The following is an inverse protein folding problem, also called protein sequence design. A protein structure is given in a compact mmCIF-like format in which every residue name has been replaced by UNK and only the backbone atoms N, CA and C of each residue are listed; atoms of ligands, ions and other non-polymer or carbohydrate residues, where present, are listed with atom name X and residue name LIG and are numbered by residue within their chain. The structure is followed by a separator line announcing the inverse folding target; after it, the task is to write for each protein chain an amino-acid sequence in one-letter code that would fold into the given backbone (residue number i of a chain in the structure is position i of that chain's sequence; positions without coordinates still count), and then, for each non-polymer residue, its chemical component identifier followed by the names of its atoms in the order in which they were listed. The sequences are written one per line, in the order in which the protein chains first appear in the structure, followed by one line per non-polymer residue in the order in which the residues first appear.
data_IF_849805403144
#
_entry.id   IF_849805403144
#
_cell.length_a   1.000
_cell.length_b   1.000
_cell.length_c   1.000
_cell.angle_alpha   90.00
_cell.angle_beta   90.00
_cell.angle_gamma   90.00
#
_symmetry.space_group_name_H-M   'P 1'
#
loop_
_entity.id
_entity.type
_entity.pdbx_description
1 polymer ?
#
# COMPACT_ATOMS: atom_id res chain seq x y z
N UNK A 1 -5.39 -7.65 9.56
CA UNK A 1 -4.53 -6.68 9.12
C UNK A 1 -4.27 -5.51 9.41
N UNK A 2 -5.50 -4.44 8.93
CA UNK A 2 -5.24 -3.27 9.27
C UNK A 2 -6.41 -2.80 10.67
N UNK A 3 -5.84 -3.68 11.77
CA UNK A 3 -6.29 -3.94 13.09
C UNK A 3 -6.13 -2.35 13.48
N UNK A 4 -6.65 -2.42 14.91
CA UNK A 4 -6.41 -1.07 15.91
C UNK A 4 -4.89 -1.29 16.41
N UNK A 5 -4.20 -2.44 17.22
CA UNK A 5 -3.03 -2.93 16.98
C UNK A 5 -2.46 -2.41 16.08
N UNK A 6 -2.49 -2.58 14.83
CA UNK A 6 -1.62 -1.95 13.52
C UNK A 6 -1.10 -0.96 13.23
N UNK A 7 -2.39 0.19 13.40
CA UNK A 7 -2.24 1.44 13.66
C UNK A 7 -1.88 2.05 14.75
N UNK A 8 -1.12 1.85 16.03
CA UNK A 8 -0.85 1.73 17.27
C UNK A 8 1.01 1.02 16.83
N UNK A 9 0.75 0.50 16.47
CA UNK A 9 2.68 -0.24 16.67
C UNK A 9 2.94 0.60 14.99
N UNK A 10 2.33 1.33 14.01
CA UNK A 10 2.60 1.75 12.72
C UNK A 10 2.76 2.97 12.91
N UNK A 11 2.05 3.85 14.13
CA UNK A 11 1.59 4.99 14.20
C UNK A 11 2.99 6.01 14.57
N UNK A 12 3.49 7.32 13.90
CA UNK A 12 5.02 7.84 13.29
C UNK A 12 5.88 7.13 12.76
N UNK A 13 5.68 6.18 11.98
CA UNK A 13 6.82 5.45 11.16
C UNK A 13 6.40 5.12 9.93
N UNK A 14 7.77 5.21 9.37
CA UNK A 14 7.70 5.17 7.74
C UNK A 14 7.99 3.33 7.62
N UNK A 15 6.77 2.62 7.09
CA UNK A 15 6.41 1.01 6.92
C UNK A 15 6.32 0.65 6.14
N UNK A 16 7.11 -0.18 5.60
CA UNK A 16 7.05 -1.08 4.17
C UNK A 16 6.51 -2.68 4.67
N UNK A 17 5.40 -2.41 3.55
CA UNK A 17 4.58 -4.03 3.63
C UNK A 17 5.00 -4.60 2.60
N UNK A 18 5.75 -5.98 2.23
CA UNK A 18 5.55 -6.75 1.06
C UNK A 18 4.45 -7.62 1.49
N UNK A 19 3.88 -7.55 -0.29
CA UNK A 19 2.55 -8.47 -0.25
C UNK A 19 2.60 -8.87 -1.73
N UNK A 20 1.53 -9.81 -1.98
CA UNK A 20 1.36 -10.71 -2.93
C UNK A 20 0.40 -9.64 -4.12
N UNK A 21 0.21 -9.97 -5.36
CA UNK A 21 -1.03 -9.44 -6.52
C UNK A 21 -2.00 -9.24 -5.99
N UNK A 22 -3.06 -9.36 -5.35
CA UNK A 22 -4.28 -9.73 -4.60
C UNK A 22 -4.01 -9.29 -3.11
N UNK A 23 -2.90 -9.39 -2.24
CA UNK A 23 -2.98 -8.72 -1.23
C UNK A 23 -2.78 -7.56 -0.99
N UNK A 24 -1.90 -7.25 -1.90
CA UNK A 24 -1.27 -5.59 -1.80
C UNK A 24 -2.36 -4.62 -1.86
N UNK A 25 -3.03 -4.70 -3.29
CA UNK A 25 -4.19 -3.83 -3.73
C UNK A 25 -5.58 -3.60 -2.79
N UNK A 26 -5.65 -5.00 -2.34
CA UNK A 26 -6.76 -5.09 -1.00
C UNK A 26 -6.36 -4.92 0.45
N UNK A 27 -5.24 -4.94 0.45
CA UNK A 27 -4.90 -4.16 1.26
C UNK A 27 -4.48 -2.78 2.01
N UNK A 28 -4.60 -2.01 0.32
CA UNK A 28 -4.72 -0.77 0.54
C UNK A 28 -5.53 -0.44 0.42
N UNK A 29 -6.81 -0.69 -0.37
CA UNK A 29 -8.38 -0.92 -0.08
C UNK A 29 -8.89 -0.82 1.05
N UNK A 30 -8.39 -1.65 1.70
CA UNK A 30 -9.05 -1.26 3.63
C UNK A 30 -8.27 -0.28 4.06
N UNK A 31 -6.90 0.13 3.75
CA UNK A 31 -6.60 1.46 4.80
C UNK A 31 -7.13 2.50 4.07
N UNK A 32 -7.49 2.71 2.89
CA UNK A 32 -7.98 3.98 2.49
C UNK A 32 -9.92 4.37 2.68
N UNK A 33 -10.36 2.81 2.90
CA UNK A 33 -11.90 2.74 3.56
C UNK A 33 -12.54 3.09 1.81
N UNK A 34 -11.79 2.57 0.67
CA UNK A 34 -12.59 2.83 -0.38
C UNK A 34 -11.43 1.46 -1.74
N UNK A 35 -13.17 0.67 -2.42
CA UNK A 35 -12.89 -0.15 -3.25
C UNK A 35 -12.32 0.44 -4.58
N UNK A 36 -10.61 1.20 -4.44
CA UNK A 36 -10.20 1.80 -5.73
C UNK A 36 -9.35 0.77 -6.62
N UNK A 37 -8.56 -0.16 -6.04
CA UNK A 37 -7.42 -1.13 -6.66
C UNK A 37 -8.33 -2.28 -7.08
N UNK A 38 -8.33 -3.07 -8.31
CA UNK A 38 -8.42 -4.51 -7.88
C UNK A 38 -6.87 -5.07 -8.06
N UNK A 39 -7.34 -6.34 -8.26
CA UNK A 39 -6.31 -7.58 -8.28
C UNK A 39 -4.97 -7.12 -9.49
N UNK A 40 -3.71 -7.02 -8.64
CA UNK A 40 -2.65 -6.51 -9.76
C UNK A 40 -2.62 -8.04 -11.09
N UNK A 41 -2.17 -7.77 -12.00
CA UNK A 41 -1.58 -8.64 -12.74
C UNK A 41 -0.49 -9.73 -12.15
N UNK A 42 -0.25 -10.65 -12.55
CA UNK A 42 0.84 -11.78 -11.62
C UNK A 42 2.01 -11.49 -12.45
N UNK A 43 2.16 -10.96 -13.31
CA UNK A 43 3.73 -10.43 -13.62
C UNK A 43 3.57 -8.96 -13.19
N UNK A 44 3.32 -8.36 -12.51
CA UNK A 44 3.29 -6.93 -11.93
C UNK A 44 4.28 -6.82 -10.53
N UNK A 45 5.56 -6.98 -10.36
CA UNK A 45 6.35 -6.93 -9.50
C UNK A 45 6.82 -5.75 -9.08
N UNK A 46 6.42 -4.58 -9.86
CA UNK A 46 7.22 -3.60 -9.49
C UNK A 46 6.21 -2.18 -9.35
N UNK A 47 5.01 -2.52 -8.86
CA UNK A 47 4.19 -1.60 -8.23
C UNK A 47 4.30 -1.72 -7.19
N UNK A 48 4.34 -0.04 -6.84
CA UNK A 48 4.72 0.31 -4.49
C UNK A 48 3.57 1.27 -4.82
N UNK A 49 2.75 0.92 -3.86
CA UNK A 49 1.50 1.76 -3.16
C UNK A 49 1.94 2.00 -2.09
N UNK A 50 2.00 3.55 -2.60
CA UNK A 50 2.72 4.60 -1.08
C UNK A 50 1.46 5.23 -0.59
N UNK A 51 1.09 5.14 0.85
CA UNK A 51 -0.15 5.74 1.17
C UNK A 51 0.53 6.88 2.40
N UNK A 52 0.01 8.01 2.63
CA UNK A 52 0.18 8.99 2.96
C UNK A 52 -1.01 9.13 3.83
N UNK A 53 -0.94 8.82 5.35
CA UNK A 53 -1.87 9.32 6.13
C UNK A 53 -1.52 10.59 7.22
N UNK A 54 -2.41 11.77 7.01
CA UNK A 54 -1.88 12.98 7.63
C UNK A 54 -3.31 13.77 8.30
N UNK A 55 -3.34 14.15 9.64
CA UNK A 55 -4.46 14.98 10.39
C UNK A 55 -6.22 14.02 9.48
N UNK A 56 -5.99 12.82 9.47
CA UNK A 56 -7.05 11.92 9.20
C UNK A 56 -6.94 12.03 7.93
N UNK A 57 -6.69 12.49 7.06
CA UNK A 57 -6.54 12.33 5.52
C UNK A 57 -5.67 11.77 4.65
N UNK A 58 -6.31 10.70 3.82
CA UNK A 58 -5.58 9.59 3.27
C UNK A 58 -5.31 9.84 1.82
N UNK A 59 -4.04 9.76 1.83
CA UNK A 59 -3.93 9.35 -0.50
C UNK A 59 -3.06 8.99 -0.14
N UNK A 60 -2.63 8.19 -1.80
CA UNK A 60 -2.25 6.85 -2.11
C UNK A 60 -1.75 7.67 -3.98
N UNK A 61 -0.47 7.37 -4.03
CA UNK A 61 0.38 7.20 -4.95
C UNK A 61 0.99 5.76 -5.10
N UNK A 62 0.51 5.90 -6.82
CA UNK A 62 1.17 4.50 -7.54
C UNK A 62 2.14 4.35 -8.17
N UNK A 63 3.33 3.75 -7.95
CA UNK A 63 5.04 3.97 -8.84
C UNK A 63 5.06 2.64 -9.53
N UNK A 64 5.30 2.72 -10.44
CA UNK A 64 6.45 1.09 -10.33
C UNK A 64 7.80 1.85 -10.43
N UNK A 65 8.47 0.92 -10.04
CA UNK A 65 9.74 1.02 -9.62
C UNK A 65 10.59 0.08 -10.72
N UNK A 66 11.36 0.88 -11.39
CA UNK A 66 11.77 0.66 -12.43
C UNK A 66 13.59 0.46 -11.90
N UNK A 67 14.16 -0.84 -12.10
CA UNK A 67 15.56 -1.07 -11.96
C UNK A 67 16.48 0.15 -12.70
N UNK A 68 17.24 0.64 -11.81
CA UNK A 68 18.25 1.63 -11.98
C UNK A 68 19.21 0.91 -13.11
N UNK A 69 19.19 1.24 -14.89
CA UNK A 69 20.41 0.95 -15.46
C UNK A 69 21.58 1.74 -15.18
N UNK A 70 22.84 0.43 -14.25
CA UNK A 70 24.20 0.95 -14.49
C UNK A 70 24.71 1.01 -15.14
#
# INVERSE_FOLDING_TARGET
MYSESFKQDTRGKTVLIVGHSNTTPHFTNLILEKDMFKNMADDDNSSLYIITIKEGKKQVLVKTVEYPIY
#
